data_IF_351416362542
#
_entry.id   IF_351416362542
#
_cell.length_a   1.000
_cell.length_b   1.000
_cell.length_c   1.000
_cell.angle_alpha   90.00
_cell.angle_beta   90.00
_cell.angle_gamma   90.00
#
_symmetry.space_group_name_H-M   'P 1'
#
loop_
_entity.id
_entity.type
_entity.pdbx_description
1 polymer ?
#
# COMPACT_ATOMS: atom_id res chain seq x y z
N UNK A 1 -22.74 18.45 -59.69
CA UNK A 1 -22.61 18.71 -58.04
C UNK A 1 -21.96 16.87 -57.26
N UNK A 2 -21.11 16.87 -56.84
CA UNK A 2 -20.05 17.22 -56.21
C UNK A 2 -21.26 16.65 -55.00
N UNK A 3 -20.78 15.72 -53.65
CA UNK A 3 -19.42 15.59 -53.47
C UNK A 3 -19.09 14.05 -52.97
N UNK A 4 -17.93 14.09 -52.91
CA UNK A 4 -16.95 12.47 -52.81
C UNK A 4 -17.13 12.41 -50.97
N UNK A 5 -16.40 11.26 -50.74
CA UNK A 5 -15.39 10.95 -49.70
C UNK A 5 -15.85 9.57 -49.81
N UNK A 6 -15.28 8.27 -49.74
CA UNK A 6 -13.86 7.66 -49.95
C UNK A 6 -13.68 6.83 -48.85
N UNK A 7 -13.26 5.61 -48.98
CA UNK A 7 -11.94 4.76 -48.69
C UNK A 7 -12.04 3.72 -47.18
N UNK A 8 -12.37 2.80 -47.28
CA UNK A 8 -11.23 1.81 -46.84
C UNK A 8 -11.79 0.30 -47.14
N UNK A 9 -10.65 -0.20 -47.84
CA UNK A 9 -11.21 -1.66 -48.24
C UNK A 9 -10.54 -2.66 -47.74
N UNK A 10 -11.23 -3.81 -47.06
CA UNK A 10 -10.06 -4.94 -47.29
C UNK A 10 -9.69 -5.41 -45.87
N UNK A 11 -9.17 -6.67 -45.45
CA UNK A 11 -10.18 -8.10 -45.59
C UNK A 11 -10.34 -9.07 -44.30
N UNK A 12 -10.71 -10.02 -44.23
CA UNK A 12 -11.17 -11.31 -43.80
C UNK A 12 -10.06 -12.10 -43.53
N UNK A 13 -9.53 -12.69 -41.83
CA UNK A 13 -8.31 -13.15 -41.03
C UNK A 13 -9.17 -14.15 -40.67
N UNK A 14 -9.99 -15.23 -40.38
CA UNK A 14 -9.97 -16.28 -39.84
C UNK A 14 -8.80 -16.67 -39.10
N UNK A 15 -8.98 -16.62 -37.86
CA UNK A 15 -7.71 -17.60 -36.67
C UNK A 15 -8.86 -18.28 -36.05
N UNK A 16 -8.76 -19.58 -35.30
CA UNK A 16 -9.70 -19.96 -34.75
C UNK A 16 -9.13 -20.18 -33.23
N UNK A 17 -10.14 -19.93 -32.34
CA UNK A 17 -9.94 -20.11 -31.19
C UNK A 17 -11.23 -21.05 -30.77
N UNK A 18 -10.87 -22.32 -30.45
CA UNK A 18 -11.88 -23.34 -30.20
C UNK A 18 -12.47 -23.16 -28.35
N UNK A 19 -13.48 -22.76 -27.98
CA UNK A 19 -13.80 -22.50 -27.54
C UNK A 19 -15.23 -23.48 -26.83
N UNK A 20 -15.05 -24.84 -26.76
CA UNK A 20 -16.21 -25.34 -26.48
C UNK A 20 -16.91 -25.76 -25.23
N UNK A 21 -18.39 -25.20 -25.46
CA UNK A 21 -19.63 -25.60 -24.82
C UNK A 21 -19.06 -25.72 -23.57
N UNK A 22 -19.61 -24.66 -22.82
CA UNK A 22 -20.30 -24.76 -21.52
C UNK A 22 -21.65 -23.57 -21.70
N UNK A 23 -22.40 -24.45 -21.73
CA UNK A 23 -23.97 -24.33 -21.42
C UNK A 23 -24.25 -24.15 -20.11
N UNK A 24 -24.37 -22.52 -19.88
CA UNK A 24 -25.37 -21.97 -18.91
C UNK A 24 -26.60 -21.59 -19.41
N UNK A 25 -27.42 -21.82 -19.21
CA UNK A 25 -29.35 -21.40 -19.43
C UNK A 25 -29.22 -19.76 -18.88
N UNK A 26 -28.32 -18.92 -19.16
CA UNK A 26 -28.67 -17.87 -18.24
C UNK A 26 -29.64 -16.74 -19.43
N UNK A 27 -30.43 -16.36 -18.84
CA UNK A 27 -32.06 -15.57 -19.90
C UNK A 27 -31.17 -14.65 -20.02
N UNK A 28 -31.60 -13.87 -20.91
CA UNK A 28 -31.09 -12.46 -21.43
C UNK A 28 -31.57 -11.40 -20.32
N UNK A 29 -32.36 -11.48 -19.65
CA UNK A 29 -32.83 -10.40 -18.34
C UNK A 29 -32.34 -10.64 -17.18
N UNK A 30 -31.85 -11.53 -16.96
CA UNK A 30 -30.47 -11.76 -15.82
C UNK A 30 -28.78 -11.53 -16.38
N UNK A 31 -28.56 -11.09 -16.96
CA UNK A 31 -27.43 -10.93 -17.25
C UNK A 31 -26.73 -9.29 -16.56
N UNK A 32 -27.52 -8.47 -16.36
CA UNK A 32 -27.30 -7.20 -15.42
C UNK A 32 -27.20 -7.36 -14.23
N UNK A 33 -27.75 -8.71 -13.72
CA UNK A 33 -27.91 -9.07 -12.48
C UNK A 33 -25.90 -9.46 -12.02
N UNK A 34 -25.90 -10.27 -13.30
CA UNK A 34 -24.14 -10.80 -12.34
C UNK A 34 -23.30 -9.91 -12.63
N UNK A 35 -23.21 -8.89 -13.30
CA UNK A 35 -22.52 -7.95 -13.54
C UNK A 35 -22.36 -7.03 -12.32
N UNK A 36 -23.50 -7.01 -11.75
CA UNK A 36 -23.74 -6.25 -10.34
C UNK A 36 -23.54 -7.45 -8.97
N UNK A 37 -23.46 -8.23 -9.32
CA UNK A 37 -22.93 -9.47 -7.81
C UNK A 37 -21.22 -9.37 -8.04
N UNK A 38 -20.74 -9.41 -8.71
CA UNK A 38 -19.26 -9.42 -8.73
C UNK A 38 -18.16 -8.45 -8.87
N UNK A 39 -19.06 -6.82 -8.93
CA UNK A 39 -17.74 -5.54 -8.48
C UNK A 39 -17.63 -5.47 -6.93
N UNK A 40 -18.05 -6.12 -5.79
CA UNK A 40 -17.96 -6.02 -4.53
C UNK A 40 -17.21 -6.86 -3.66
N UNK A 41 -16.50 -7.69 -3.80
CA UNK A 41 -15.32 -9.17 -3.11
C UNK A 41 -14.89 -9.38 -3.79
N UNK A 42 -13.44 -8.40 -3.77
CA UNK A 42 -12.33 -8.81 -4.13
C UNK A 42 -11.33 -8.15 -3.66
N UNK A 43 -11.27 -6.94 -2.55
CA UNK A 43 -10.24 -5.67 -1.69
C UNK A 43 -9.38 -6.18 -1.04
N UNK A 44 -9.99 -7.73 -0.25
CA UNK A 44 -9.57 -8.52 1.09
C UNK A 44 -8.99 -9.37 1.34
N UNK A 45 -8.17 -10.13 0.91
CA UNK A 45 -8.21 -11.22 0.77
C UNK A 45 -6.64 -11.44 1.00
N UNK A 46 -6.12 -11.46 2.13
CA UNK A 46 -4.58 -11.43 2.25
C UNK A 46 -3.51 -11.04 1.32
N UNK A 47 -3.36 -9.60 1.70
CA UNK A 47 -2.36 -8.66 1.32
C UNK A 47 -1.73 -9.12 2.78
N UNK A 48 -0.19 -9.13 3.29
CA UNK A 48 0.57 -9.17 4.12
C UNK A 48 0.11 -7.71 5.16
N UNK A 49 -0.54 -8.43 6.20
CA UNK A 49 -0.74 -7.25 7.09
C UNK A 49 0.54 -6.62 8.00
N UNK A 50 1.79 -6.98 7.44
CA UNK A 50 2.98 -6.11 8.15
C UNK A 50 3.47 -5.39 7.63
N UNK A 51 3.05 -5.25 6.03
CA UNK A 51 3.43 -3.95 4.92
C UNK A 51 2.35 -3.05 5.02
N UNK A 52 3.03 -1.98 5.68
CA UNK A 52 1.98 -0.52 5.63
C UNK A 52 1.63 0.28 4.18
N UNK A 53 0.56 -0.10 3.66
CA UNK A 53 -0.25 0.14 2.91
C UNK A 53 0.91 1.67 2.01
N UNK A 54 0.45 1.62 0.45
CA UNK A 54 0.90 2.63 -0.13
C UNK A 54 0.38 4.23 0.10
N UNK A 55 -0.91 3.70 0.26
CA UNK A 55 -1.79 5.50 1.38
C UNK A 55 -1.37 5.62 2.47
N UNK A 56 -1.04 4.77 3.50
CA UNK A 56 -0.42 4.58 4.85
C UNK A 56 0.76 5.33 4.96
N UNK A 57 1.60 5.25 4.21
CA UNK A 57 3.23 5.39 3.84
C UNK A 57 3.00 6.49 3.26
N UNK A 58 2.25 7.30 2.39
CA UNK A 58 2.22 8.55 1.78
C UNK A 58 1.92 9.79 2.64
N UNK A 59 0.47 9.03 3.22
CA UNK A 59 0.08 10.20 4.41
C UNK A 59 1.47 10.71 5.41
N UNK A 60 1.82 9.68 5.67
CA UNK A 60 2.95 9.80 7.11
C UNK A 60 4.12 10.30 6.49
N UNK A 61 4.32 10.39 5.33
CA UNK A 61 5.54 11.28 4.69
C UNK A 61 4.87 12.72 4.59
N UNK A 62 3.78 12.72 4.28
CA UNK A 62 3.48 14.02 4.03
C UNK A 62 3.16 14.49 5.30
N UNK A 63 2.76 13.78 6.25
CA UNK A 63 2.50 14.71 7.83
C UNK A 63 3.93 15.73 8.21
N UNK A 64 5.70 14.31 8.17
CA UNK A 64 6.41 14.79 8.52
C UNK A 64 7.46 14.94 7.61
N UNK A 65 7.60 14.93 6.23
CA UNK A 65 8.36 16.25 5.64
C UNK A 65 8.72 17.50 5.74
N UNK A 66 9.80 17.91 5.82
CA UNK A 66 10.21 18.93 6.25
C UNK A 66 10.03 20.14 5.42
N UNK A 67 10.21 19.22 4.04
CA UNK A 67 10.03 19.86 2.67
C UNK A 67 9.38 19.29 1.42
N UNK A 68 8.80 19.90 0.39
CA UNK A 68 8.21 18.91 -0.62
C UNK A 68 9.35 18.43 -1.39
N UNK A 69 8.49 17.05 -1.41
CA UNK A 69 9.37 15.75 -1.92
C UNK A 69 10.66 15.13 -0.77
N UNK A 70 10.63 15.39 0.40
CA UNK A 70 11.11 14.97 1.55
C UNK A 70 10.64 13.23 1.54
N UNK A 71 11.59 12.43 1.59
CA UNK A 71 11.52 10.90 1.56
C UNK A 71 12.43 10.30 2.42
N UNK A 72 13.58 10.79 3.08
CA UNK A 72 14.74 10.63 3.76
C UNK A 72 14.94 11.45 4.46
N UNK A 73 14.38 12.15 5.34
CA UNK A 73 14.47 12.98 7.10
C UNK A 73 14.47 11.98 8.03
N UNK A 74 15.26 12.16 8.78
CA UNK A 74 15.24 11.92 10.32
C UNK A 74 13.68 11.56 10.68
N UNK A 75 13.15 12.61 10.36
CA UNK A 75 11.25 12.53 10.81
C UNK A 75 10.24 11.52 10.08
N UNK A 76 10.77 12.02 8.88
CA UNK A 76 10.06 10.73 8.25
C UNK A 76 10.22 9.02 8.25
N UNK A 77 11.37 8.82 8.70
CA UNK A 77 11.73 7.33 8.84
C UNK A 77 11.41 7.48 10.14
N UNK A 78 11.44 7.86 11.05
CA UNK A 78 11.30 7.62 12.80
C UNK A 78 9.50 7.48 12.43
N UNK A 79 9.17 8.25 12.12
CA UNK A 79 7.80 8.11 11.91
C UNK A 79 7.11 6.94 11.10
N UNK A 80 7.81 6.39 10.43
CA UNK A 80 7.32 5.41 9.77
C UNK A 80 8.00 3.89 10.36
N UNK A 81 9.00 4.21 10.92
CA UNK A 81 9.92 2.88 12.03
C UNK A 81 8.53 2.96 12.96
N UNK A 82 7.90 4.10 13.64
CA UNK A 82 7.59 3.79 14.54
C UNK A 82 5.84 3.33 14.13
N UNK A 83 5.24 3.98 13.05
CA UNK A 83 4.09 2.94 12.79
C UNK A 83 4.35 1.43 12.60
N UNK A 84 5.33 1.13 11.63
CA UNK A 84 5.43 -0.53 11.76
C UNK A 84 5.73 -1.21 13.29
N UNK A 85 6.67 -0.37 14.32
CA UNK A 85 7.14 -0.85 15.59
C UNK A 85 5.56 -1.16 16.06
N UNK A 86 4.49 -0.30 15.83
CA UNK A 86 2.98 -0.60 16.95
C UNK A 86 2.76 -0.98 15.57
N UNK A 87 2.76 -1.95 14.50
CA UNK A 87 2.16 -2.70 14.07
C UNK A 87 2.47 -4.06 14.43
N UNK A 88 3.79 -4.40 14.32
CA UNK A 88 4.37 -5.46 14.61
C UNK A 88 4.33 -5.74 16.40
N UNK A 89 4.54 -4.44 17.17
CA UNK A 89 4.14 -5.09 18.55
C UNK A 89 2.80 -5.51 18.70
N UNK A 90 1.49 -5.47 17.64
CA UNK A 90 0.68 -5.91 17.90
C UNK A 90 0.20 -7.24 17.47
N UNK A 91 0.93 -7.65 16.39
CA UNK A 91 0.85 -8.28 15.63
C UNK A 91 2.02 -9.92 16.90
N UNK A 92 2.77 -9.62 17.62
CA UNK A 92 3.93 -10.40 18.34
C UNK A 92 2.57 -10.44 19.72
N UNK A 93 1.87 -9.85 20.15
CA UNK A 93 1.02 -10.35 21.28
C UNK A 93 0.43 -11.30 20.61
N UNK A 94 -0.75 -11.16 19.47
CA UNK A 94 -0.97 -12.94 19.00
C UNK A 94 -0.32 -13.89 18.92
N UNK A 95 0.83 -14.02 18.07
CA UNK A 95 1.83 -14.72 17.99
C UNK A 95 3.48 -14.87 18.48
N UNK A 96 2.92 -14.98 19.98
CA UNK A 96 4.39 -15.17 20.79
C UNK A 96 5.38 -15.98 20.23
N UNK A 97 5.06 -16.75 19.62
CA UNK A 97 6.30 -17.93 19.08
C UNK A 97 7.33 -17.60 17.40
N UNK A 98 6.57 -16.15 16.90
CA UNK A 98 7.14 -15.59 15.85
C UNK A 98 8.77 -14.97 16.48
N UNK A 99 9.77 -15.79 16.36
CA UNK A 99 10.51 -15.12 16.93
C UNK A 99 11.61 -14.49 15.71
N UNK A 100 10.98 -14.84 14.32
CA UNK A 100 11.68 -14.03 13.17
C UNK A 100 11.44 -12.67 12.83
N UNK A 101 9.82 -12.15 13.08
CA UNK A 101 9.22 -11.11 13.10
C UNK A 101 9.28 -10.71 14.41
N UNK A 102 9.85 -10.92 15.61
CA UNK A 102 10.39 -10.88 16.95
C UNK A 102 11.79 -9.86 16.94
N UNK A 103 12.76 -10.51 15.62
CA UNK A 103 14.06 -10.13 15.49
C UNK A 103 13.76 -8.89 15.12
N UNK A 104 13.15 -8.79 13.30
CA UNK A 104 12.79 -7.60 12.47
C UNK A 104 12.19 -6.49 13.79
N UNK A 105 11.85 -6.62 14.64
CA UNK A 105 11.20 -5.55 15.78
C UNK A 105 12.09 -4.73 16.56
N UNK A 106 12.75 -5.72 16.83
CA UNK A 106 14.42 -5.45 17.82
C UNK A 106 15.13 -4.48 16.52
N UNK A 107 15.71 -5.03 15.47
CA UNK A 107 16.08 -4.23 14.62
C UNK A 107 15.47 -2.90 14.22
N UNK A 108 14.49 -2.88 13.91
CA UNK A 108 13.07 -1.42 13.55
C UNK A 108 13.46 -0.45 15.22
N UNK A 109 13.51 -0.72 16.21
CA UNK A 109 13.78 -0.54 17.25
C UNK A 109 14.82 0.41 17.61
N UNK A 110 16.01 -0.38 17.14
CA UNK A 110 17.67 0.24 17.39
C UNK A 110 17.89 1.41 16.26
N UNK A 111 17.06 1.19 14.89
CA UNK A 111 17.25 2.00 14.09
C UNK A 111 16.69 3.29 14.41
N UNK A 112 15.46 2.75 14.77
CA UNK A 112 14.61 4.67 15.42
C UNK A 112 15.33 5.06 16.41
N UNK A 113 16.11 4.15 17.34
CA UNK A 113 17.27 4.66 18.35
C UNK A 113 17.84 5.27 18.30
N UNK A 114 19.03 4.73 17.22
CA UNK A 114 19.79 5.46 16.38
C UNK A 114 19.63 7.18 15.66
N UNK A 115 18.15 6.95 15.21
CA UNK A 115 18.23 8.27 14.30
C UNK A 115 17.91 9.18 15.12
N UNK A 116 16.83 8.96 16.38
CA UNK A 116 16.68 9.57 17.35
C UNK A 116 17.83 10.17 18.28
N UNK A 117 19.06 9.92 18.64
CA UNK A 117 20.25 9.80 18.45
C UNK A 117 21.18 11.02 18.42
N UNK A 118 20.76 10.43 16.70
CA UNK A 118 21.61 11.42 15.96
C UNK A 118 20.92 12.89 15.67
N UNK A 119 19.47 12.67 16.05
CA UNK A 119 18.31 14.58 15.62
C UNK A 119 18.96 15.15 17.06
N UNK A 120 18.84 14.26 18.17
CA UNK A 120 19.14 15.22 19.36
C UNK A 120 20.48 15.47 19.43
N UNK A 121 21.57 14.80 18.73
CA UNK A 121 22.81 15.54 18.84
C UNK A 121 23.07 16.37 17.38
N UNK A 122 22.43 16.50 16.91
CA UNK A 122 22.33 18.05 15.35
C UNK A 122 21.36 18.69 15.93
N UNK A 123 20.28 18.66 16.34
CA UNK A 123 19.11 19.77 16.50
C UNK A 123 18.10 19.63 17.86
N UNK A 124 18.66 19.79 18.98
CA UNK A 124 17.35 19.35 19.88
C UNK A 124 16.35 19.62 20.59
N UNK A 125 15.91 20.73 19.46
CA UNK A 125 14.70 21.30 19.47
C UNK A 125 13.59 20.46 18.34
N UNK A 126 14.43 19.96 16.88
CA UNK A 126 13.50 18.99 16.20
C UNK A 126 13.49 17.43 17.16
N UNK A 127 14.37 17.12 17.86
CA UNK A 127 14.35 16.16 18.31
C UNK A 127 13.05 15.96 19.09
N UNK A 128 12.97 17.57 20.50
CA UNK A 128 11.95 17.34 21.35
C UNK A 128 10.51 17.32 20.50
N UNK A 129 10.42 18.68 19.31
CA UNK A 129 8.86 18.73 18.64
C UNK A 129 8.34 17.19 17.95
N UNK A 130 9.50 16.14 17.19
CA UNK A 130 9.34 14.79 16.95
C UNK A 130 9.26 13.91 17.76
N UNK A 131 9.47 13.77 19.30
CA UNK A 131 8.86 13.06 20.23
C UNK A 131 7.43 13.37 20.84
N UNK A 132 7.56 14.93 20.82
CA UNK A 132 6.06 14.86 21.51
C UNK A 132 4.85 14.97 20.47
N UNK A 133 5.33 14.84 19.24
CA UNK A 133 4.15 14.47 18.10
C UNK A 133 4.27 13.48 18.35
N UNK A 134 4.89 12.21 18.54
CA UNK A 134 5.17 11.25 17.83
C UNK A 134 4.75 10.15 19.55
N UNK A 135 4.29 10.98 20.29
CA UNK A 135 3.94 10.92 21.74
C UNK A 135 4.92 9.13 22.35
N UNK A 136 6.38 9.81 22.01
CA UNK A 136 7.23 8.31 22.55
C UNK A 136 7.61 9.26 23.90
N UNK A 137 7.91 8.20 24.59
CA UNK A 137 8.43 8.10 25.80
C UNK A 137 10.05 7.90 25.99
N UNK A 138 10.75 8.69 26.44
CA UNK A 138 12.20 8.78 26.62
C UNK A 138 12.88 7.95 27.78
#
# INVERSE_FOLDING_TARGET
MSLSITKNSAPLILYGASYTLISWRVSPADKERFIIGMGHRAANIRGNAMALSKEEKNAIIAEYATHEGDTGSPEVQVALLTKRINDLTAHMKEHKHDHHSGRGLLLMVGDRRRLLGYLRDVDINRYRSLIERLGLRH
#
